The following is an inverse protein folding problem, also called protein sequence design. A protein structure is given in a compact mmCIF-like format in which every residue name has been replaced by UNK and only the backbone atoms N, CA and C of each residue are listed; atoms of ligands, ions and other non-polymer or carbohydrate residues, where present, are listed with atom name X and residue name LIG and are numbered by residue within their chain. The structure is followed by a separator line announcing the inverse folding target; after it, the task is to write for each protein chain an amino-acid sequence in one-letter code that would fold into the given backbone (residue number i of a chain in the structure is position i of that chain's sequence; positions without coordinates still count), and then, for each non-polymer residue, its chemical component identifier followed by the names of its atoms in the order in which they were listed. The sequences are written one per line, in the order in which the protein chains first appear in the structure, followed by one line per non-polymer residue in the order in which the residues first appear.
data_IF_211298731703
#
_entry.id   IF_211298731703
#
_cell.length_a   1.000
_cell.length_b   1.000
_cell.length_c   1.000
_cell.angle_alpha   90.00
_cell.angle_beta   90.00
_cell.angle_gamma   90.00
#
_symmetry.space_group_name_H-M   'P 1'
#
loop_
_entity.id
_entity.type
_entity.pdbx_description
1 polymer ?
#
# COMPACT_ATOMS: atom_id res chain seq x y z
N UNK A 1 -17.68 -3.05 5.65
CA UNK A 1 -16.86 -3.98 6.29
C UNK A 1 -17.26 -3.12 7.99
N UNK A 2 -17.58 -4.36 8.66
CA UNK A 2 -17.75 -3.89 10.23
C UNK A 2 -16.17 -3.20 10.41
N UNK A 3 -15.56 -2.13 11.32
CA UNK A 3 -14.84 -1.30 11.91
C UNK A 3 -13.84 -2.32 12.59
N UNK A 4 -12.91 -3.11 12.18
CA UNK A 4 -12.30 -3.74 13.12
C UNK A 4 -11.08 -2.77 13.79
N UNK A 5 -11.06 -2.76 15.20
CA UNK A 5 -10.08 -1.93 15.86
C UNK A 5 -8.77 -1.41 15.36
N UNK A 6 -8.50 -2.68 15.06
CA UNK A 6 -6.89 -2.56 14.98
C UNK A 6 -6.53 -2.70 13.11
N UNK A 7 -6.75 -1.99 12.17
CA UNK A 7 -6.66 -2.02 10.86
C UNK A 7 -5.35 -1.50 10.75
N UNK A 8 -4.99 0.00 11.54
CA UNK A 8 -3.98 0.73 11.15
C UNK A 8 -2.76 -0.48 11.76
N UNK A 9 -2.99 -1.03 12.70
CA UNK A 9 -1.31 -2.02 13.01
C UNK A 9 -1.36 -2.98 12.23
N UNK A 10 -2.68 -3.77 11.54
CA UNK A 10 -2.16 -4.29 10.37
C UNK A 10 -1.56 -4.03 9.14
N UNK A 11 -1.85 -2.52 8.37
CA UNK A 11 -1.47 -1.82 7.74
C UNK A 11 0.12 -1.27 8.06
N UNK A 12 0.45 -1.29 8.99
CA UNK A 12 1.54 -1.14 9.74
C UNK A 12 2.54 -2.25 9.40
N UNK A 13 1.78 -3.21 10.58
CA UNK A 13 2.87 -4.93 10.08
C UNK A 13 2.76 -4.96 8.51
N UNK A 14 1.97 -5.18 7.75
CA UNK A 14 2.29 -4.96 6.02
C UNK A 14 2.83 -4.00 5.52
N UNK A 15 2.99 -3.14 5.99
CA UNK A 15 3.96 -2.17 5.49
C UNK A 15 5.62 -2.43 5.27
N UNK A 16 5.58 -2.79 7.22
CA UNK A 16 7.26 -3.14 7.38
C UNK A 16 7.45 -4.17 6.96
N UNK A 17 6.90 -5.47 7.48
CA UNK A 17 7.59 -7.08 7.15
C UNK A 17 6.54 -8.02 5.64
N UNK A 18 5.37 -7.47 5.45
CA UNK A 18 4.98 -8.14 4.52
C UNK A 18 5.45 -7.74 2.89
N UNK A 19 5.47 -6.82 2.51
CA UNK A 19 6.04 -6.02 1.70
C UNK A 19 7.26 -5.68 1.16
N UNK A 20 8.43 -6.68 2.14
CA UNK A 20 9.61 -7.21 1.98
C UNK A 20 10.05 -8.35 1.64
N UNK A 21 8.97 -9.29 1.83
CA UNK A 21 9.26 -10.71 1.67
C UNK A 21 8.88 -10.74 0.17
N UNK A 22 10.08 -11.45 -0.39
CA UNK A 22 10.12 -11.45 -1.99
C UNK A 22 9.60 -12.79 -2.77
N UNK A 23 9.22 -13.39 -2.16
CA UNK A 23 8.16 -14.72 -2.58
C UNK A 23 6.73 -14.94 -1.99
N UNK A 24 6.20 -15.33 -2.97
CA UNK A 24 4.60 -15.37 -2.72
C UNK A 24 4.45 -16.43 -1.69
N UNK A 25 5.72 -17.51 -1.28
CA UNK A 25 5.37 -18.92 -0.47
C UNK A 25 5.50 -17.69 0.92
N UNK A 26 6.60 -17.04 1.23
CA UNK A 26 6.77 -16.29 2.32
C UNK A 26 5.77 -15.35 3.11
N UNK A 27 5.37 -14.96 1.50
CA UNK A 27 3.84 -13.59 2.07
C UNK A 27 2.44 -14.42 2.65
N UNK A 28 2.19 -15.72 2.05
CA UNK A 28 1.72 -16.56 2.69
C UNK A 28 1.60 -17.24 4.07
N UNK A 29 3.20 -17.69 4.34
CA UNK A 29 3.17 -17.99 5.66
C UNK A 29 3.45 -17.06 6.67
N UNK A 30 3.74 -15.67 5.80
CA UNK A 30 3.52 -14.85 7.27
C UNK A 30 2.10 -14.48 7.29
N UNK A 31 1.29 -14.39 6.34
CA UNK A 31 -0.32 -14.18 6.54
C UNK A 31 -0.77 -15.22 7.63
N UNK A 32 -0.18 -16.45 7.06
CA UNK A 32 -1.11 -17.84 7.70
C UNK A 32 -0.75 -17.58 9.48
N UNK A 33 0.40 -17.58 9.27
CA UNK A 33 1.38 -16.64 11.14
C UNK A 33 0.16 -15.60 11.85
N UNK A 34 -0.06 -14.69 11.56
CA UNK A 34 -0.54 -13.52 11.55
C UNK A 34 -2.12 -13.77 11.81
N UNK A 35 -2.63 -14.68 10.94
CA UNK A 35 -4.00 -14.99 11.41
C UNK A 35 -3.81 -15.47 12.59
N UNK A 36 -3.32 -16.88 13.02
CA UNK A 36 -3.22 -17.42 13.91
C UNK A 36 -3.10 -16.62 15.34
N UNK A 37 -2.52 -15.91 15.37
CA UNK A 37 -2.05 -14.70 16.60
C UNK A 37 -3.45 -14.16 16.40
N UNK A 38 -3.93 -13.28 15.24
CA UNK A 38 -5.00 -12.54 15.51
C UNK A 38 -6.49 -13.61 16.23
N UNK A 39 -6.19 -14.82 15.90
CA UNK A 39 -7.56 -15.57 15.97
C UNK A 39 -7.46 -15.79 17.72
N UNK A 40 -5.85 -16.23 18.17
CA UNK A 40 -5.73 -16.10 19.45
C UNK A 40 -6.11 -15.40 20.29
N UNK A 41 -5.16 -14.22 19.90
CA UNK A 41 -5.62 -12.86 20.62
C UNK A 41 -6.98 -11.78 20.79
N UNK A 42 -7.86 -12.03 19.73
CA UNK A 42 -9.18 -11.77 19.46
C UNK A 42 -10.32 -12.84 18.79
N UNK A 43 -10.31 -13.59 20.03
CA UNK A 43 -11.29 -14.66 20.16
C UNK A 43 -13.14 -14.39 19.66
N UNK A 44 -13.63 -12.95 19.70
CA UNK A 44 -14.51 -12.31 19.93
C UNK A 44 -14.65 -11.47 19.12
N UNK A 45 -14.93 -11.61 17.02
CA UNK A 45 -16.00 -11.36 16.73
C UNK A 45 -16.28 -13.07 15.61
N UNK A 46 -17.88 -13.34 16.08
CA UNK A 46 -18.39 -13.95 15.33
C UNK A 46 -17.97 -14.54 13.94
N UNK A 47 -16.56 -13.54 13.38
CA UNK A 47 -16.81 -13.47 11.82
C UNK A 47 -15.41 -12.69 11.34
N UNK A 48 -14.09 -13.82 12.20
CA UNK A 48 -12.63 -12.82 11.56
C UNK A 48 -13.02 -13.88 10.54
N UNK A 49 -13.08 -12.98 9.38
CA UNK A 49 -12.39 -13.62 7.65
C UNK A 49 -11.72 -14.29 7.62
N UNK A 50 -11.15 -15.44 7.43
CA UNK A 50 -10.00 -16.31 6.61
C UNK A 50 -9.27 -15.36 6.17
N UNK A 51 -8.16 -14.68 6.23
CA UNK A 51 -7.36 -13.58 5.34
C UNK A 51 -7.39 -12.30 5.33
N UNK A 52 -8.36 -12.21 6.45
CA UNK A 52 -8.49 -10.36 7.21
C UNK A 52 -7.76 -9.64 6.87
N UNK A 53 -7.04 -9.40 7.19
CA UNK A 53 -5.14 -8.94 6.81
C UNK A 53 -4.59 -8.64 5.57
N UNK A 54 -5.24 -9.40 4.13
CA UNK A 54 -5.35 -9.50 3.04
C UNK A 54 -6.89 -8.82 2.28
N UNK A 55 -7.91 -8.84 2.97
CA UNK A 55 -8.62 -7.95 2.99
C UNK A 55 -8.83 -6.17 2.95
N UNK A 56 -8.02 -6.43 4.48
CA UNK A 56 -7.68 -4.91 4.60
C UNK A 56 -6.99 -3.93 3.62
N UNK A 57 -5.92 -5.01 3.15
CA UNK A 57 -4.92 -4.38 2.65
C UNK A 57 -5.96 -3.91 1.28
N UNK A 58 -6.20 -5.22 0.16
CA UNK A 58 -7.20 -4.96 -0.84
C UNK A 58 -8.52 -3.64 -0.67
N UNK A 59 -9.20 -3.22 0.42
CA UNK A 59 -9.84 -2.39 0.97
C UNK A 59 -9.13 -1.04 0.88
N UNK A 60 -7.96 -0.92 1.34
CA UNK A 60 -6.90 -0.03 1.83
C UNK A 60 -6.04 0.38 0.46
N UNK A 61 -5.47 -0.40 -0.17
CA UNK A 61 -5.08 -0.19 -2.01
C UNK A 61 -6.51 0.15 -2.77
N UNK A 62 -7.61 -0.38 -2.74
CA UNK A 62 -8.48 0.31 -3.44
C UNK A 62 -9.15 1.76 -3.42
N UNK A 63 -9.44 2.07 -1.75
CA UNK A 63 -10.20 3.48 -1.36
C UNK A 63 -9.20 4.32 -1.75
N UNK A 64 -7.26 4.03 -1.61
CA UNK A 64 -6.59 4.76 -1.73
C UNK A 64 -6.46 5.45 -3.53
N UNK A 65 -6.28 3.94 -4.07
CA UNK A 65 -6.17 3.92 -5.74
C UNK A 65 -7.20 4.23 -6.86
N UNK A 66 -8.18 3.84 -6.15
CA UNK A 66 -9.41 3.53 -7.20
C UNK A 66 -10.11 4.99 -7.30
N UNK A 67 -10.25 5.10 -5.77
CA UNK A 67 -11.54 6.53 -5.36
C UNK A 67 -10.93 7.71 -5.62
N UNK A 68 -9.33 7.94 -4.90
CA UNK A 68 -8.72 9.17 -4.71
C UNK A 68 -7.72 9.48 -5.56
N UNK A 69 -7.17 8.73 -6.29
CA UNK A 69 -6.06 8.94 -7.53
C UNK A 69 -6.21 8.77 -8.73
N UNK A 70 -5.65 9.76 -9.49
CA UNK A 70 -5.66 10.35 -11.10
C UNK A 70 -5.19 9.20 -11.65
N UNK A 71 -5.08 8.03 -12.77
CA UNK A 71 -4.70 6.96 -13.62
C UNK A 71 -4.50 7.68 -14.73
N UNK A 72 -3.40 7.36 -15.39
CA UNK A 72 -3.29 7.59 -16.79
C UNK A 72 -4.03 6.68 -17.64
N UNK A 73 -4.98 7.52 -18.79
CA UNK A 73 -5.58 6.36 -19.87
C UNK A 73 -4.96 5.08 -20.01
N UNK A 74 -5.64 4.26 -20.09
CA UNK A 74 -4.77 2.53 -20.81
C UNK A 74 -4.12 2.14 -19.17
N UNK A 75 -4.36 2.99 -18.16
CA UNK A 75 -3.40 1.92 -17.33
C UNK A 75 -3.71 0.82 -16.37
N UNK A 76 -3.13 -0.60 -16.68
CA UNK A 76 -3.35 -1.98 -16.37
C UNK A 76 -3.33 -1.81 -15.11
N UNK A 77 -4.28 -2.37 -14.19
CA UNK A 77 -4.58 -2.73 -12.82
C UNK A 77 -3.78 -4.15 -11.96
N UNK A 78 -2.91 -3.59 -12.37
CA UNK A 78 -1.51 -5.32 -11.89
C UNK A 78 -1.89 -4.92 -10.06
N UNK A 79 -1.54 -5.93 -9.55
CA UNK A 79 -0.90 -5.99 -8.09
C UNK A 79 0.39 -6.01 -7.71
N UNK A 80 1.02 -5.99 -8.76
CA UNK A 80 2.60 -4.79 -8.58
C UNK A 80 2.88 -3.35 -8.75
N UNK A 81 1.62 -2.65 -9.65
CA UNK A 81 1.23 -1.18 -9.29
C UNK A 81 0.91 -0.79 -8.35
N UNK A 82 -0.26 -1.54 -7.49
CA UNK A 82 -0.75 -1.33 -6.43
C UNK A 82 -0.29 -0.86 -5.20
N UNK A 83 1.08 -2.41 -5.30
CA UNK A 83 1.86 -2.89 -4.02
C UNK A 83 2.95 -1.47 -4.22
N UNK A 84 3.06 -1.13 -5.17
CA UNK A 84 4.15 -0.24 -5.15
C UNK A 84 3.69 1.19 -4.76
N UNK A 85 2.87 1.48 -5.41
CA UNK A 85 1.99 2.97 -5.50
C UNK A 85 2.14 2.77 -3.53
N UNK A 86 1.29 2.08 -2.98
CA UNK A 86 0.85 2.32 -2.01
C UNK A 86 1.80 2.05 -0.79
N UNK A 87 3.31 1.27 -1.04
CA UNK A 87 4.35 0.94 0.17
C UNK A 87 5.30 2.48 -0.56
N UNK A 88 5.64 2.87 -1.48
CA UNK A 88 5.84 4.40 -1.88
C UNK A 88 5.24 5.33 -1.36
N UNK A 89 3.80 5.43 -1.17
CA UNK A 89 3.20 7.13 -0.88
C UNK A 89 3.71 6.72 1.02
N UNK A 90 3.16 5.70 1.66
CA UNK A 90 3.44 5.39 3.46
C UNK A 90 5.00 5.84 3.46
N UNK A 91 6.39 5.47 2.50
CA UNK A 91 7.28 5.18 2.44
C UNK A 91 7.73 7.32 2.47
N UNK A 92 7.11 7.78 1.19
CA UNK A 92 7.29 9.31 1.37
C UNK A 92 6.57 10.37 2.44
N UNK A 93 5.27 9.71 2.94
CA UNK A 93 4.71 10.61 4.60
C UNK A 93 5.72 10.89 5.53
N UNK A 94 5.65 9.30 5.83
CA UNK A 94 7.06 9.17 6.69
C UNK A 94 8.46 9.50 6.60
N UNK A 95 9.01 9.97 5.40
CA UNK A 95 10.56 9.97 5.52
C UNK A 95 11.20 8.62 5.15
N UNK A 96 10.98 7.72 5.33
CA UNK A 96 11.62 6.55 5.03
C UNK A 96 12.31 5.80 3.69
N UNK A 97 13.35 5.98 3.98
CA UNK A 97 14.41 5.85 2.58
C UNK A 97 13.95 4.23 2.07
N UNK A 98 13.21 4.26 0.70
CA UNK A 98 12.88 2.92 0.03
C UNK A 98 13.54 2.51 -1.36
N UNK A 99 14.51 1.30 -1.15
CA UNK A 99 14.75 0.98 -1.80
C UNK A 99 13.83 0.41 -3.47
N UNK A 100 13.73 0.39 -3.90
CA UNK A 100 13.23 -0.70 -5.22
C UNK A 100 13.25 -1.45 -5.88
N UNK A 101 13.75 -2.60 -6.02
CA UNK A 101 14.31 -3.54 -6.70
C UNK A 101 13.23 -4.20 -7.58
N UNK A 102 13.66 -5.35 -8.74
CA UNK A 102 12.56 -6.20 -9.61
C UNK A 102 12.75 -5.96 -10.87
N UNK A 103 12.12 -6.75 -11.70
CA UNK A 103 12.78 -6.93 -13.14
C UNK A 103 12.38 -5.70 -13.76
N UNK A 104 12.78 -5.31 -15.21
CA UNK A 104 11.95 -4.16 -16.00
C UNK A 104 10.43 -4.71 -16.10
N UNK A 105 10.05 -3.79 -16.40
CA UNK A 105 8.16 -3.60 -16.79
C UNK A 105 7.79 -3.61 -15.21
N UNK A 106 7.93 -4.08 -13.85
CA UNK A 106 7.44 -4.02 -13.12
C UNK A 106 6.65 -3.11 -11.72
N UNK A 107 6.59 -1.84 -13.31
CA UNK A 107 5.64 -1.05 -12.73
C UNK A 107 6.18 0.23 -11.71
N UNK A 108 7.34 0.30 -11.39
CA UNK A 108 8.32 0.84 -10.48
C UNK A 108 8.00 2.42 -10.84
N UNK A 109 8.55 3.06 -12.11
CA UNK A 109 8.33 3.91 -12.51
C UNK A 109 7.09 4.44 -12.78
N UNK A 110 6.25 3.41 -13.21
CA UNK A 110 4.68 4.26 -13.16
C UNK A 110 4.59 4.40 -12.20
N UNK A 111 4.82 3.74 -10.82
CA UNK A 111 4.37 4.01 -9.79
C UNK A 111 4.57 5.50 -9.34
N UNK A 112 5.81 5.84 -9.19
CA UNK A 112 6.57 7.00 -8.82
C UNK A 112 5.96 8.05 -9.71
N UNK A 113 5.26 8.23 -11.13
CA UNK A 113 4.76 9.24 -11.73
C UNK A 113 3.41 9.18 -11.34
N UNK A 114 2.78 8.62 -11.09
CA UNK A 114 1.65 8.42 -10.57
C UNK A 114 1.20 9.59 -9.25
N UNK A 115 2.10 9.00 -8.19
CA UNK A 115 2.39 9.66 -7.18
C UNK A 115 2.58 11.08 -7.38
N UNK A 116 3.79 11.52 -7.79
CA UNK A 116 4.26 12.92 -8.68
C UNK A 116 2.71 13.94 -8.85
N UNK A 117 2.01 13.07 -10.14
CA UNK A 117 0.80 13.72 -10.39
C UNK A 117 -0.44 13.99 -9.58
N UNK A 118 -0.58 12.95 -8.43
CA UNK A 118 -0.97 13.39 -7.63
C UNK A 118 -1.00 14.27 -6.38
N UNK A 119 0.38 14.18 -5.87
CA UNK A 119 0.53 14.62 -4.69
C UNK A 119 1.22 16.29 -4.76
N UNK A 120 0.14 16.76 -5.17
CA UNK A 120 0.72 18.43 -5.63
C UNK A 120 0.41 19.53 -4.46
N UNK A 121 0.25 19.30 -2.92
CA UNK A 121 -0.06 20.00 -2.29
C UNK A 121 -1.58 20.47 -2.48
N UNK A 122 -1.59 21.40 -1.97
CA UNK A 122 -2.89 22.54 -2.60
C UNK A 122 -3.35 22.56 -3.50
N UNK A 123 -2.64 21.90 -4.49
CA UNK A 123 -3.22 21.41 -5.66
C UNK A 123 -3.50 19.91 -6.44
N UNK A 124 -3.28 19.83 -5.89
CA UNK A 124 -4.15 18.15 -5.32
C UNK A 124 -5.32 18.01 -6.09
N UNK A 125 -5.76 17.27 -6.87
CA UNK A 125 -7.21 16.99 -6.90
C UNK A 125 -8.14 16.54 -5.70
N UNK A 126 -7.88 15.08 -5.03
CA UNK A 126 -8.52 14.93 -3.95
C UNK A 126 -7.91 15.50 -2.77
N UNK A 127 -9.26 15.86 -2.08
CA UNK A 127 -9.22 16.42 -0.63
C UNK A 127 -8.20 16.20 -0.20
N UNK A 128 -8.09 14.72 -0.03
CA UNK A 128 -7.29 13.69 1.33
C UNK A 128 -5.81 14.24 0.56
N UNK A 129 -5.19 13.85 -0.60
CA UNK A 129 -3.95 14.50 -1.50
C UNK A 129 -3.95 16.25 -0.49
N UNK A 130 -4.69 16.87 -1.38
CA UNK A 130 -4.24 18.13 -0.42
C UNK A 130 -4.42 18.47 1.17
N UNK A 131 -4.21 17.51 1.69
CA UNK A 131 -3.64 17.64 3.14
C UNK A 131 -2.15 17.08 3.30
N UNK A 132 -1.59 16.51 2.11
CA UNK A 132 0.05 15.69 2.53
C UNK A 132 0.53 16.64 1.70
N UNK A 133 2.22 16.68 2.02
CA UNK A 133 2.99 17.49 1.41
C UNK A 133 3.18 17.24 -0.43
N UNK A 134 3.64 18.48 -1.02
CA UNK A 134 3.66 18.34 -2.50
C UNK A 134 4.82 17.34 -2.80
N UNK A 135 4.99 16.38 -3.55
CA UNK A 135 6.18 15.93 -4.09
C UNK A 135 6.82 16.19 -5.29
N UNK A 136 8.27 16.99 -4.81
CA UNK A 136 8.99 17.39 -5.97
C UNK A 136 9.88 16.16 -5.82
N UNK A 137 10.51 15.78 -7.15
CA UNK A 137 11.27 15.02 -7.19
C UNK A 137 12.55 15.17 -7.90
N UNK A 138 13.50 15.16 -7.65
CA UNK A 138 14.95 15.52 -8.08
C UNK A 138 15.68 13.95 -8.63
N UNK A 139 15.78 13.77 -9.87
CA UNK A 139 16.22 12.78 -10.66
C UNK A 139 18.59 12.99 -10.45
N UNK A 140 18.76 11.74 -9.77
CA UNK A 140 20.29 11.61 -10.18
C UNK A 140 20.51 10.02 -10.63
N UNK A 141 21.50 10.19 -11.91
CA UNK A 141 21.80 9.08 -12.44
C UNK A 141 23.46 9.38 -12.25
N UNK A 142 24.08 8.43 -10.69
CA UNK A 142 25.25 8.47 -10.93
C UNK A 142 25.99 7.04 -11.57
#
# INVERSE_FOLDING_TARGET
MHYFPHRASFIALLLCYYFRLHSVKLKNIYIDKMQLIIEKWYPKPKNIHKYLMKDVLEHEQKNLIDNKMQLPEGTAWNRALRDNIFVLLACIINHIPLFMCGKPGSSKSSAVQILINNLKGKMSKDSYFQTLPELVTVYFQG
#
